data_IF_267009463668
#
_entry.id   IF_267009463668
#
_cell.length_a   1.000
_cell.length_b   1.000
_cell.length_c   1.000
_cell.angle_alpha   90.00
_cell.angle_beta   90.00
_cell.angle_gamma   90.00
#
_symmetry.space_group_name_H-M   'P 1'
#
loop_
_entity.id
_entity.type
_entity.pdbx_description
1 polymer ?
#
# COMPACT_ATOMS: atom_id res chain seq x y z
N UNK A 1 40.22 42.15 -21.31
CA UNK A 1 40.58 43.16 -21.73
C UNK A 1 41.44 43.78 -20.33
N UNK A 2 42.62 44.69 -19.80
CA UNK A 2 43.04 45.43 -18.67
C UNK A 2 41.86 45.95 -18.02
N UNK A 3 41.99 45.66 -16.73
CA UNK A 3 40.48 46.56 -16.30
C UNK A 3 40.82 48.30 -16.17
N UNK A 4 40.54 48.89 -17.12
CA UNK A 4 40.62 50.05 -17.43
C UNK A 4 39.91 51.07 -16.33
N UNK A 5 40.21 51.22 -15.28
CA UNK A 5 39.85 52.23 -14.31
C UNK A 5 40.29 52.78 -13.14
N UNK A 6 39.68 52.57 -12.10
CA UNK A 6 40.17 53.30 -10.18
C UNK A 6 41.17 51.98 -9.77
N UNK A 7 41.25 50.58 -10.33
CA UNK A 7 42.21 49.44 -9.81
C UNK A 7 43.34 49.45 -11.05
N UNK A 8 43.58 50.78 -11.37
CA UNK A 8 45.13 51.30 -11.92
C UNK A 8 45.41 52.16 -11.44
N UNK A 9 44.93 52.95 -10.37
CA UNK A 9 45.09 54.08 -9.55
C UNK A 9 45.75 54.39 -8.30
N UNK A 10 46.68 54.53 -7.46
CA UNK A 10 47.22 54.50 -6.35
C UNK A 10 47.45 53.38 -5.38
N UNK A 11 46.76 53.11 -4.43
CA UNK A 11 47.03 51.96 -3.52
C UNK A 11 46.24 50.92 -3.60
N UNK A 12 45.73 50.97 -5.07
CA UNK A 12 45.26 49.53 -5.73
C UNK A 12 46.10 48.79 -6.54
N UNK A 13 46.87 49.40 -6.87
CA UNK A 13 47.76 48.87 -7.88
C UNK A 13 48.62 47.94 -7.34
N UNK A 14 48.37 47.52 -5.93
CA UNK A 14 48.75 46.30 -5.27
C UNK A 14 48.38 44.97 -5.04
N UNK A 15 46.83 45.33 -5.46
CA UNK A 15 45.95 44.39 -5.52
C UNK A 15 46.39 43.58 -6.98
N UNK A 16 45.92 42.29 -6.65
CA UNK A 16 46.50 40.68 -7.43
C UNK A 16 45.39 40.90 -8.80
N UNK A 17 45.62 41.58 -10.14
CA UNK A 17 44.45 41.53 -10.97
C UNK A 17 44.33 40.34 -11.18
N UNK A 18 44.30 38.84 -11.19
CA UNK A 18 43.45 38.06 -11.11
C UNK A 18 41.88 38.14 -10.16
N UNK A 19 42.03 39.14 -9.60
CA UNK A 19 40.85 39.61 -8.24
C UNK A 19 39.96 41.00 -8.40
N UNK A 20 40.52 41.42 -9.18
CA UNK A 20 39.92 43.15 -9.39
C UNK A 20 39.48 43.07 -10.97
N UNK A 21 38.37 43.37 -11.21
CA UNK A 21 37.24 43.81 -12.18
C UNK A 21 35.99 42.72 -12.37
N UNK A 22 35.16 42.88 -13.01
CA UNK A 22 33.72 43.12 -13.05
C UNK A 22 33.63 41.14 -13.56
N UNK A 23 34.60 41.51 -14.84
CA UNK A 23 34.74 40.30 -15.30
C UNK A 23 35.44 39.03 -14.45
N UNK A 24 36.38 38.92 -13.88
CA UNK A 24 37.12 38.14 -12.94
C UNK A 24 35.92 37.80 -11.72
N UNK A 25 35.16 38.90 -11.23
CA UNK A 25 33.92 38.64 -10.26
C UNK A 25 33.13 37.64 -10.74
N UNK A 26 32.72 37.71 -12.11
CA UNK A 26 31.64 37.21 -12.63
C UNK A 26 32.62 35.78 -12.62
N UNK A 27 33.25 35.84 -13.38
CA UNK A 27 34.19 34.06 -13.60
C UNK A 27 33.97 33.24 -11.89
N UNK A 28 34.72 33.88 -11.26
CA UNK A 28 34.40 33.46 -9.66
C UNK A 28 33.31 33.28 -8.91
N UNK A 29 31.88 34.18 -9.37
CA UNK A 29 30.34 34.02 -8.83
C UNK A 29 30.11 32.42 -9.67
N UNK A 30 30.49 32.48 -10.81
CA UNK A 30 29.97 31.45 -11.94
C UNK A 30 30.54 29.80 -11.56
N UNK A 31 31.83 30.18 -11.04
CA UNK A 31 32.44 28.78 -10.37
C UNK A 31 32.07 28.31 -9.09
N UNK A 32 31.38 29.46 -8.26
CA UNK A 32 31.55 29.42 -6.75
C UNK A 32 29.65 28.63 -7.02
N UNK A 33 29.08 28.99 -7.80
CA UNK A 33 27.60 28.82 -8.38
C UNK A 33 27.40 27.55 -9.06
N UNK A 34 28.23 27.24 -9.74
CA UNK A 34 28.47 25.63 -10.23
C UNK A 34 28.87 24.55 -9.09
N UNK A 35 29.66 25.02 -8.37
CA UNK A 35 30.39 23.89 -7.62
C UNK A 35 29.40 23.37 -6.37
N UNK A 36 28.28 25.40 -6.19
CA UNK A 36 27.47 24.79 -4.96
C UNK A 36 26.26 23.93 -5.53
N UNK A 37 25.95 24.28 -7.23
CA UNK A 37 24.86 23.37 -7.87
C UNK A 37 25.27 22.09 -7.43
N UNK A 38 26.19 21.67 -7.91
CA UNK A 38 27.04 20.05 -8.13
C UNK A 38 27.25 19.49 -6.79
N UNK A 39 27.40 20.05 -5.17
CA UNK A 39 27.45 19.72 -4.54
C UNK A 39 25.59 19.44 -3.47
N UNK A 40 25.16 20.42 -3.90
CA UNK A 40 23.72 19.85 -3.64
C UNK A 40 22.80 19.22 -4.94
N UNK A 41 23.33 19.11 -5.71
CA UNK A 41 22.04 18.52 -6.64
C UNK A 41 21.62 17.27 -6.57
N UNK A 42 22.47 15.95 -5.80
CA UNK A 42 22.50 14.68 -5.26
C UNK A 42 21.53 14.78 -4.30
N UNK A 43 21.52 15.45 -3.41
CA UNK A 43 20.58 15.75 -2.11
C UNK A 43 19.07 16.18 -2.91
N UNK A 44 19.11 16.42 -3.50
CA UNK A 44 17.83 17.28 -4.21
C UNK A 44 17.11 16.16 -5.00
N UNK A 45 18.29 15.53 -5.50
CA UNK A 45 17.62 14.04 -6.46
C UNK A 45 17.05 12.78 -5.85
N UNK A 46 17.85 12.87 -4.45
CA UNK A 46 17.27 11.98 -3.42
C UNK A 46 15.87 12.46 -2.88
N UNK A 47 15.92 13.85 -2.22
CA UNK A 47 14.65 13.89 -1.84
C UNK A 47 13.73 13.91 -2.58
N UNK A 48 13.31 14.42 -4.16
CA UNK A 48 12.74 13.85 -5.00
C UNK A 48 12.68 13.15 -5.53
N UNK A 49 13.09 12.20 -5.30
CA UNK A 49 12.61 10.35 -5.43
C UNK A 49 11.93 10.12 -4.16
N UNK A 50 12.24 10.39 -2.99
CA UNK A 50 11.74 9.99 -1.97
C UNK A 50 10.41 10.51 -1.65
N UNK A 51 9.83 11.98 -2.45
CA UNK A 51 9.06 12.50 -2.69
C UNK A 51 8.09 11.71 -3.10
N UNK A 52 8.46 11.30 -4.86
CA UNK A 52 7.88 10.51 -5.90
C UNK A 52 7.48 9.01 -5.09
N UNK A 53 8.45 8.30 -4.25
CA UNK A 53 7.90 7.31 -3.91
C UNK A 53 6.90 7.23 -2.53
N UNK A 54 6.86 8.56 -1.50
CA UNK A 54 6.23 8.39 -0.81
C UNK A 54 4.36 8.70 -1.65
N UNK A 55 4.46 9.85 -2.55
CA UNK A 55 3.20 9.81 -2.87
C UNK A 55 2.89 8.42 -4.18
N UNK A 56 3.87 7.47 -4.70
CA UNK A 56 3.32 6.18 -4.91
C UNK A 56 2.86 5.46 -3.93
N UNK A 57 3.28 5.51 -2.63
CA UNK A 57 2.16 4.77 -1.66
C UNK A 57 1.42 4.92 -1.32
N UNK A 58 1.11 6.34 -0.97
CA UNK A 58 0.07 7.09 -0.69
C UNK A 58 -1.20 6.78 -1.79
N UNK A 59 -0.97 6.70 -2.90
CA UNK A 59 -1.83 6.77 -4.25
C UNK A 59 -2.40 5.32 -4.09
N UNK A 60 -1.15 4.40 -3.64
CA UNK A 60 -1.23 2.53 -3.49
C UNK A 60 -2.51 2.43 -3.05
N UNK A 61 -2.31 3.13 -1.62
CA UNK A 61 -3.19 2.76 -0.23
C UNK A 61 -4.96 3.32 -0.70
N UNK A 62 -4.89 4.78 -1.38
CA UNK A 62 -5.91 4.76 -1.91
C UNK A 62 -6.81 3.92 -2.95
N UNK A 63 -5.97 3.13 -3.48
CA UNK A 63 -6.79 2.42 -4.51
C UNK A 63 -6.71 2.64 -5.93
N UNK A 64 -7.18 1.87 -6.47
CA UNK A 64 -7.98 2.14 -8.11
C UNK A 64 -8.63 3.63 -8.22
N UNK A 65 -8.70 4.62 -9.32
CA UNK A 65 -9.16 5.34 -9.63
C UNK A 65 -11.01 5.10 -9.83
N UNK A 66 -11.55 5.15 -8.92
CA UNK A 66 -13.19 4.82 -9.24
C UNK A 66 -14.31 6.37 -9.50
N UNK A 67 -13.12 7.20 -10.81
CA UNK A 67 -13.65 8.42 -10.86
C UNK A 67 -15.27 8.08 -12.34
N UNK A 68 -15.00 6.64 -12.80
CA UNK A 68 -16.02 6.95 -13.82
C UNK A 68 -16.90 5.47 -13.29
N UNK A 69 -18.03 5.38 -13.99
CA UNK A 69 -19.27 4.40 -13.80
C UNK A 69 -18.51 3.41 -13.77
N UNK A 70 -17.73 3.36 -15.05
CA UNK A 70 -17.68 1.46 -16.04
C UNK A 70 -16.21 1.09 -14.65
N UNK A 71 -15.59 2.16 -14.46
CA UNK A 71 -13.73 1.37 -13.17
C UNK A 71 -14.93 1.18 -11.64
N UNK A 72 -15.82 2.15 -11.35
CA UNK A 72 -16.93 1.80 -10.15
C UNK A 72 -17.66 0.43 -10.22
N UNK A 73 -18.36 0.00 -11.28
CA UNK A 73 -18.32 -1.60 -11.86
C UNK A 73 -17.35 -2.35 -11.74
N UNK A 74 -16.40 -2.09 -11.96
CA UNK A 74 -15.46 -3.52 -12.57
C UNK A 74 -14.69 -3.90 -10.98
N UNK A 75 -14.85 -2.52 -9.88
CA UNK A 75 -14.44 -2.30 -8.71
C UNK A 75 -15.42 -2.97 -8.01
N UNK A 76 -16.51 -3.14 -8.15
CA UNK A 76 -17.71 -3.81 -7.38
C UNK A 76 -17.62 -5.25 -7.82
N UNK A 77 -17.52 -5.44 -9.13
CA UNK A 77 -17.67 -7.25 -9.57
C UNK A 77 -15.87 -7.64 -8.93
N UNK A 78 -15.05 -6.85 -8.88
CA UNK A 78 -13.37 -7.28 -8.09
C UNK A 78 -13.73 -7.95 -6.85
N UNK A 79 -14.36 -6.99 -6.05
CA UNK A 79 -15.27 -7.42 -5.07
C UNK A 79 -16.22 -8.48 -4.19
N UNK A 80 -16.95 -8.50 -5.57
CA UNK A 80 -17.76 -9.85 -5.25
C UNK A 80 -17.00 -10.65 -5.64
N UNK A 81 -16.23 -10.75 -6.17
CA UNK A 81 -15.04 -12.44 -6.82
C UNK A 81 -14.67 -12.46 -5.79
N UNK A 82 -14.07 -11.17 -5.09
CA UNK A 82 -13.23 -11.75 -4.16
C UNK A 82 -14.07 -12.31 -2.50
N UNK A 83 -15.54 -12.14 -2.43
CA UNK A 83 -16.28 -12.43 -1.55
C UNK A 83 -16.73 -13.78 -1.73
N UNK A 84 -17.03 -13.90 -3.03
CA UNK A 84 -18.09 -15.05 -3.65
C UNK A 84 -16.79 -16.04 -2.95
N UNK A 85 -15.20 -15.86 -3.78
CA UNK A 85 -14.24 -17.01 -2.77
C UNK A 85 -14.01 -16.93 -2.32
N UNK A 86 -14.15 -16.40 -0.95
CA UNK A 86 -13.61 -16.41 0.57
C UNK A 86 -15.10 -17.31 1.22
N UNK A 87 -16.34 -16.98 1.01
CA UNK A 87 -17.53 -17.40 0.96
C UNK A 87 -17.52 -18.99 0.73
N UNK A 88 -17.00 -19.41 -0.43
CA UNK A 88 -16.98 -20.80 -0.95
C UNK A 88 -15.60 -21.30 -0.41
N UNK A 89 -14.43 -20.84 -0.03
CA UNK A 89 -13.08 -21.31 0.70
C UNK A 89 -13.99 -21.50 2.85
N UNK A 90 -14.51 -20.71 2.74
CA UNK A 90 -15.49 -21.01 4.49
C UNK A 90 -16.07 -21.96 4.37
N UNK A 91 -17.50 -21.94 3.43
CA UNK A 91 -18.69 -23.02 3.05
C UNK A 91 -17.90 -23.95 3.19
N UNK A 92 -17.00 -24.52 2.37
CA UNK A 92 -16.15 -25.98 1.84
C UNK A 92 -15.06 -26.27 2.88
N UNK A 93 -15.04 -25.17 3.95
CA UNK A 93 -13.59 -25.82 4.66
C UNK A 93 -12.11 -25.69 4.37
N UNK A 94 -12.37 -24.95 3.31
CA UNK A 94 -11.04 -24.87 2.97
C UNK A 94 -10.14 -22.80 3.55
N UNK A 95 -8.83 -23.44 4.50
CA UNK A 95 -8.78 -22.19 4.79
C UNK A 95 -7.39 -21.50 4.62
N UNK A 96 -7.02 -21.97 3.19
CA UNK A 96 -5.55 -21.53 2.90
C UNK A 96 -5.06 -20.60 2.81
N UNK A 97 -6.24 -19.25 2.35
CA UNK A 97 -6.19 -17.88 2.59
C UNK A 97 -5.71 -16.82 3.37
N UNK A 98 -4.99 -16.21 3.50
CA UNK A 98 -4.30 -15.60 4.56
C UNK A 98 -5.87 -14.81 5.37
N UNK A 99 -6.69 -14.48 4.76
CA UNK A 99 -7.91 -13.70 5.43
C UNK A 99 -8.33 -14.53 6.45
N UNK A 100 -8.11 -16.08 6.92
CA UNK A 100 -8.47 -16.94 7.99
C UNK A 100 -7.64 -16.97 9.04
N UNK A 101 -6.60 -16.57 8.76
CA UNK A 101 -4.89 -16.60 9.53
C UNK A 101 -5.16 -15.11 10.47
N UNK A 102 -5.32 -14.13 9.66
CA UNK A 102 -5.28 -12.92 10.43
C UNK A 102 -5.92 -12.19 11.08
N UNK A 103 -6.01 -11.34 12.18
CA UNK A 103 -6.59 -11.08 13.69
C UNK A 103 -6.81 -11.23 14.71
N UNK A 104 -7.44 -11.13 15.51
CA UNK A 104 -7.52 -11.02 16.87
C UNK A 104 -8.35 -12.46 16.79
N UNK A 105 -9.58 -13.08 16.08
CA UNK A 105 -9.63 -14.29 16.08
C UNK A 105 -9.85 -14.97 15.14
N UNK A 106 -9.03 -15.71 14.89
CA UNK A 106 -8.87 -16.23 13.24
C UNK A 106 -9.96 -17.38 13.23
N UNK A 107 -10.42 -17.97 14.27
CA UNK A 107 -11.04 -19.19 14.94
C UNK A 107 -12.90 -18.82 13.90
N UNK A 108 -13.22 -17.49 14.33
CA UNK A 108 -14.65 -17.04 14.44
C UNK A 108 -14.90 -16.46 12.81
N UNK A 109 -13.96 -16.83 11.76
CA UNK A 109 -13.94 -16.45 10.56
C UNK A 109 -13.93 -17.83 9.49
N UNK A 110 -13.99 -19.41 10.29
CA UNK A 110 -14.25 -20.67 9.86
C UNK A 110 -15.29 -21.04 10.05
N UNK A 111 -16.12 -20.60 9.02
CA UNK A 111 -17.67 -20.49 9.26
C UNK A 111 -18.34 -22.19 9.52
N UNK A 112 -17.58 -22.86 8.50
CA UNK A 112 -17.68 -24.54 8.55
C UNK A 112 -17.72 -25.08 9.96
N UNK A 113 -16.14 -24.94 10.42
CA UNK A 113 -16.10 -25.45 11.35
C UNK A 113 -16.74 -24.86 13.03
N UNK A 114 -17.29 -23.35 12.56
CA UNK A 114 -18.15 -22.56 13.58
C UNK A 114 -19.15 -23.38 13.62
N UNK A 115 -19.49 -23.82 12.73
CA UNK A 115 -21.53 -24.52 12.51
C UNK A 115 -21.72 -25.56 13.00
N UNK A 116 -20.23 -26.74 12.52
CA UNK A 116 -20.40 -27.79 12.76
C UNK A 116 -19.86 -28.22 14.35
N UNK A 117 -19.34 -27.62 14.91
CA UNK A 117 -18.86 -27.20 15.97
C UNK A 117 -20.35 -26.56 17.18
N UNK A 118 -21.36 -25.99 16.53
CA UNK A 118 -22.70 -25.62 17.40
C UNK A 118 -23.48 -26.53 17.34
N UNK A 119 -23.54 -27.56 15.78
CA UNK A 119 -24.17 -28.77 15.58
C UNK A 119 -23.83 -29.62 16.38
N UNK A 120 -22.75 -29.75 16.48
CA UNK A 120 -22.28 -30.94 17.45
C UNK A 120 -22.59 -30.47 18.99
N UNK A 121 -22.53 -29.81 19.55
CA UNK A 121 -23.07 -29.46 20.93
C UNK A 121 -24.39 -29.05 20.86
N UNK A 122 -25.49 -28.66 19.83
CA UNK A 122 -26.73 -28.85 19.79
C UNK A 122 -27.14 -30.48 19.85
N UNK A 123 -26.65 -31.61 19.30
CA UNK A 123 -26.72 -32.69 18.99
C UNK A 123 -26.71 -33.17 20.31
N UNK A 124 -25.35 -32.91 21.06
CA UNK A 124 -25.23 -33.52 22.53
C UNK A 124 -26.28 -33.11 23.34
N UNK A 125 -27.23 -31.98 23.17
CA UNK A 125 -28.10 -30.92 23.77
C UNK A 125 -29.32 -32.06 23.69
N UNK A 126 -29.57 -32.69 22.36
CA UNK A 126 -30.65 -32.84 21.93
C UNK A 126 -30.58 -34.33 22.15
N UNK A 127 -29.52 -34.64 22.46
CA UNK A 127 -29.47 -36.35 23.31
C UNK A 127 -29.55 -36.34 24.86
N UNK A 128 -29.11 -35.37 25.52
CA UNK A 128 -29.19 -35.81 27.00
C UNK A 128 -30.66 -35.13 27.47
N UNK A 129 -31.29 -34.13 26.78
CA UNK A 129 -32.55 -33.32 27.62
C UNK A 129 -33.06 -33.45 26.18
N UNK A 130 -33.39 -33.68 24.93
CA UNK A 130 -34.71 -34.36 23.71
C UNK A 130 -35.10 -35.60 24.47
N UNK A 131 -34.87 -36.45 24.92
CA UNK A 131 -35.38 -37.66 25.35
C UNK A 131 -37.00 -37.71 25.75
N UNK A 132 -37.70 -38.45 24.39
CA UNK A 132 -39.42 -38.42 25.10
C UNK A 132 -39.22 -39.39 26.09
N UNK A 133 -38.50 -40.58 25.94
CA UNK A 133 -38.30 -41.86 26.80
C UNK A 133 -36.72 -42.48 26.98
N UNK A 134 -36.38 -42.52 27.80
CA UNK A 134 -35.41 -43.75 28.63
C UNK A 134 -35.44 -45.27 28.00
N UNK A 135 -33.92 -45.45 27.52
CA UNK A 135 -34.00 -46.89 26.48
C UNK A 135 -33.66 -47.57 27.74
N UNK A 136 -33.98 -49.02 27.84
CA UNK A 136 -33.30 -50.20 28.58
C UNK A 136 -33.27 -51.06 28.34
N UNK A 137 -32.51 -52.15 28.68
CA UNK A 137 -32.03 -53.18 28.04
C UNK A 137 -32.74 -54.60 28.52
N UNK A 138 -34.27 -54.71 29.63
CA UNK A 138 -35.24 -55.31 29.75
C UNK A 138 -35.93 -54.67 29.59
N UNK A 139 -37.16 -55.64 29.87
CA UNK A 139 -38.45 -55.34 29.68
C UNK A 139 -38.53 -54.79 31.09
N UNK A 140 -39.64 -53.08 30.67
CA UNK A 140 -39.56 -51.83 31.65
C UNK A 140 -41.13 -52.68 32.70
N UNK A 141 -40.28 -52.71 33.77
CA UNK A 141 -41.17 -53.28 35.07
C UNK A 141 -42.39 -52.13 35.67
N UNK A 142 -42.38 -51.00 35.33
CA UNK A 142 -43.57 -50.16 35.60
C UNK A 142 -43.14 -48.59 35.67
N UNK A 143 -42.26 -48.15 34.69
CA UNK A 143 -42.50 -46.38 34.18
C UNK A 143 -42.80 -46.66 33.17
N UNK A 144 -43.64 -45.17 32.82
CA UNK A 144 -44.00 -45.21 31.41
C UNK A 144 -43.31 -44.11 30.44
N UNK A 145 -42.35 -44.49 30.76
CA UNK A 145 -40.76 -43.45 29.62
C UNK A 145 -40.19 -44.48 29.66
N UNK A 146 -39.90 -45.81 29.70
CA UNK A 146 -39.07 -46.90 29.64
C UNK A 146 -39.09 -47.68 28.27
N UNK A 147 -38.78 -47.51 27.30
CA UNK A 147 -38.41 -48.09 25.79
C UNK A 147 -37.26 -49.28 25.60
N UNK A 148 -37.47 -50.39 25.22
CA UNK A 148 -36.81 -51.35 25.10
C UNK A 148 -35.41 -51.33 23.93
N UNK A 149 -33.93 -51.39 24.00
CA UNK A 149 -33.34 -51.39 23.29
C UNK A 149 -33.43 -51.78 21.79
N UNK A 150 -34.31 -52.67 21.68
CA UNK A 150 -34.21 -53.51 20.23
C UNK A 150 -35.61 -52.76 19.36
N UNK A 151 -36.23 -52.15 20.53
CA UNK A 151 -37.38 -51.14 19.99
C UNK A 151 -37.09 -49.83 19.56
N UNK A 152 -36.19 -49.54 20.58
CA UNK A 152 -35.64 -47.98 20.00
C UNK A 152 -34.35 -48.38 18.58
N UNK A 153 -33.92 -49.13 18.80
CA UNK A 153 -33.27 -49.12 17.57
C UNK A 153 -33.73 -49.17 15.89
N UNK A 154 -34.98 -49.78 16.07
CA UNK A 154 -35.44 -49.51 15.36
C UNK A 154 -36.26 -48.69 14.40
N UNK A 155 -36.13 -47.69 15.57
CA UNK A 155 -36.60 -46.69 15.55
C UNK A 155 -35.90 -44.86 15.63
N UNK A 156 -34.77 -45.59 15.25
CA UNK A 156 -33.13 -44.49 15.12
C UNK A 156 -33.60 -43.36 13.80
N UNK A 157 -34.44 -42.85 14.04
CA UNK A 157 -34.93 -41.88 13.43
C UNK A 157 -34.56 -40.41 14.14
N UNK A 158 -34.44 -40.42 15.21
CA UNK A 158 -33.31 -39.55 16.40
C UNK A 158 -32.81 -39.12 16.03
N UNK A 159 -31.40 -39.94 15.30
CA UNK A 159 -29.95 -39.76 15.16
C UNK A 159 -30.12 -38.98 13.57
N UNK A 160 -30.80 -39.70 12.94
CA UNK A 160 -31.29 -39.17 11.50
C UNK A 160 -31.88 -38.34 11.47
N UNK A 161 -33.18 -37.51 12.23
CA UNK A 161 -33.60 -35.75 12.54
C UNK A 161 -32.17 -35.22 12.18
N UNK A 162 -31.60 -35.37 13.87
CA UNK A 162 -30.42 -34.83 14.06
C UNK A 162 -29.23 -34.32 12.92
N UNK A 163 -28.81 -35.21 12.74
CA UNK A 163 -27.99 -35.04 11.15
C UNK A 163 -28.44 -34.81 9.87
N UNK A 164 -29.80 -34.93 9.47
CA UNK A 164 -30.35 -34.40 8.49
C UNK A 164 -30.77 -33.29 8.68
N UNK A 165 -30.93 -32.93 9.67
CA UNK A 165 -31.14 -30.94 10.08
C UNK A 165 -30.16 -30.29 9.48
N UNK A 166 -28.90 -30.93 10.17
CA UNK A 166 -27.82 -30.51 10.10
C UNK A 166 -27.44 -30.70 8.40
N UNK A 167 -27.74 -31.25 7.34
CA UNK A 167 -27.64 -31.74 6.20
C UNK A 167 -28.47 -31.14 4.89
N UNK A 168 -29.73 -30.50 5.96
CA UNK A 168 -31.13 -30.45 4.70
C UNK A 168 -31.03 -28.73 4.85
N UNK A 169 -30.75 -28.57 6.04
CA UNK A 169 -31.64 -27.04 6.49
C UNK A 169 -30.19 -26.47 6.98
N UNK A 170 -29.23 -26.67 7.30
CA UNK A 170 -28.20 -25.55 7.50
C UNK A 170 -27.16 -25.64 6.21
N UNK A 171 -26.65 -26.57 5.54
CA UNK A 171 -26.27 -27.05 4.33
C UNK A 171 -26.94 -26.29 3.17
N UNK A 172 -27.91 -26.85 2.86
CA UNK A 172 -28.34 -25.90 1.75
C UNK A 172 -28.92 -25.26 1.77
N UNK A 173 -29.94 -24.91 2.90
CA UNK A 173 -30.13 -23.30 3.13
C UNK A 173 -30.00 -22.03 3.30
N UNK A 174 -28.81 -22.26 4.20
CA UNK A 174 -28.28 -21.12 4.59
C UNK A 174 -26.42 -21.38 4.15
N UNK A 175 -26.05 -22.37 4.46
CA UNK A 175 -24.18 -22.34 3.48
C UNK A 175 -24.93 -21.94 2.10
N UNK A 176 -25.71 -22.81 1.29
CA UNK A 176 -25.28 -22.21 -0.38
C UNK A 176 -26.35 -20.93 -0.65
N UNK A 177 -27.13 -20.46 -0.09
CA UNK A 177 -27.59 -19.20 0.11
C UNK A 177 -26.60 -18.18 0.27
N UNK A 178 -25.48 -18.37 1.31
CA UNK A 178 -24.61 -17.30 1.36
C UNK A 178 -23.72 -16.49 -0.18
N UNK A 179 -23.58 -17.75 -0.53
CA UNK A 179 -22.56 -18.06 -2.23
C UNK A 179 -23.38 -16.97 -3.14
N UNK A 180 -24.95 -16.82 -3.11
CA UNK A 180 -25.36 -15.70 -3.94
C UNK A 180 -25.63 -14.36 -3.59
N UNK A 181 -25.17 -13.71 -2.59
CA UNK A 181 -26.01 -12.59 -1.55
C UNK A 181 -25.28 -11.55 -2.28
N UNK A 182 -23.91 -11.51 -3.30
CA UNK A 182 -22.84 -10.82 -3.62
C UNK A 182 -22.90 -11.33 -4.85
N UNK A 183 -23.18 -11.71 -5.66
CA UNK A 183 -23.05 -12.49 -7.24
C UNK A 183 -22.36 -11.67 -7.92
N UNK A 184 -21.85 -12.26 -9.19
CA UNK A 184 -21.57 -11.05 -10.43
C UNK A 184 -22.79 -10.78 -11.04
N UNK A 185 -23.71 -11.35 -10.97
CA UNK A 185 -24.79 -11.15 -11.93
C UNK A 185 -25.70 -10.22 -11.05
N UNK A 186 -25.66 -9.96 -9.85
CA UNK A 186 -26.43 -8.84 -8.78
C UNK A 186 -25.51 -7.36 -9.50
N UNK A 187 -24.29 -7.70 -9.22
CA UNK A 187 -23.75 -6.29 -9.45
C UNK A 187 -23.48 -5.67 -10.99
N UNK A 188 -23.86 -6.74 -11.86
CA UNK A 188 -24.14 -6.62 -13.36
C UNK A 188 -25.52 -6.00 -13.61
N UNK A 189 -26.66 -6.53 -13.32
CA UNK A 189 -27.61 -5.93 -13.07
C UNK A 189 -28.13 -4.33 -12.12
N UNK A 190 -27.22 -4.10 -11.35
CA UNK A 190 -27.29 -2.78 -10.48
C UNK A 190 -27.27 -1.53 -12.12
N UNK A 191 -27.97 -0.73 -11.83
CA UNK A 191 -27.96 0.19 -12.31
C UNK A 191 -27.16 1.28 -11.82
N UNK A 192 -26.69 2.35 -13.25
CA UNK A 192 -25.71 3.31 -13.03
C UNK A 192 -25.52 4.42 -11.72
N UNK A 193 -26.88 4.72 -11.09
CA UNK A 193 -26.82 5.41 -9.93
C UNK A 193 -26.36 4.25 -8.99
N UNK A 194 -27.05 3.27 -8.54
CA UNK A 194 -26.52 2.30 -7.65
C UNK A 194 -25.14 2.35 -7.36
N UNK A 195 -24.70 1.96 -8.59
CA UNK A 195 -22.84 1.73 -8.42
C UNK A 195 -22.77 3.01 -8.30
N UNK A 196 -22.64 3.48 -8.52
CA UNK A 196 -22.39 5.50 -8.06
C UNK A 196 -22.65 5.53 -6.64
N UNK A 197 -23.41 5.23 -6.35
CA UNK A 197 -23.72 5.64 -4.37
C UNK A 197 -23.09 4.79 -3.82
N UNK A 198 -22.75 3.27 -4.10
CA UNK A 198 -21.79 2.34 -3.36
C UNK A 198 -20.87 2.40 -3.69
N UNK A 199 -20.29 2.68 -4.73
CA UNK A 199 -18.58 2.36 -5.00
C UNK A 199 -17.85 3.93 -5.44
N UNK A 200 -18.64 4.65 -5.53
CA UNK A 200 -18.36 6.56 -5.57
C UNK A 200 -17.47 6.64 -4.59
N UNK A 201 -16.40 7.46 -4.88
CA UNK A 201 -15.08 7.80 -3.55
C UNK A 201 -15.63 9.39 -2.82
N UNK A 202 -15.31 8.99 -1.45
CA UNK A 202 -15.55 10.57 -0.76
C UNK A 202 -14.78 11.51 -1.48
N UNK A 203 -15.57 12.83 -0.67
CA UNK A 203 -14.82 14.12 -1.88
C UNK A 203 -13.21 13.83 -0.92
N UNK A 204 -12.99 13.34 0.19
CA UNK A 204 -11.52 13.65 0.54
C UNK A 204 -10.93 12.58 0.04
N UNK A 205 -10.97 11.63 -0.37
CA UNK A 205 -10.68 10.71 -1.21
C UNK A 205 -10.09 11.10 -2.64
N UNK A 206 -11.19 11.65 -3.10
CA UNK A 206 -11.26 11.57 -4.36
C UNK A 206 -10.48 13.02 -4.47
N UNK A 207 -10.50 14.09 -3.55
CA UNK A 207 -9.45 15.58 -3.56
C UNK A 207 -7.84 14.85 -2.89
N UNK A 208 -7.90 14.06 -2.28
CA UNK A 208 -6.35 13.53 -2.01
C UNK A 208 -5.92 12.79 -3.35
N UNK A 209 -6.80 12.31 -3.72
CA UNK A 209 -6.20 11.68 -4.93
C UNK A 209 -5.38 12.82 -5.92
N UNK A 210 -6.43 13.46 -6.71
CA UNK A 210 -5.83 14.93 -7.50
C UNK A 210 -4.59 15.25 -6.70
N UNK A 211 -4.42 15.71 -5.88
CA UNK A 211 -3.43 16.35 -5.13
C UNK A 211 -2.41 15.50 -5.10
N UNK A 212 -2.20 14.21 -4.56
CA UNK A 212 -1.31 13.22 -4.64
C UNK A 212 -0.50 13.14 -6.73
N UNK A 213 -1.82 12.99 -7.36
CA UNK A 213 -0.78 12.92 -8.73
C UNK A 213 -0.68 14.33 -9.34
N UNK A 214 -1.51 15.19 -9.03
CA UNK A 214 -0.67 16.53 -9.51
C UNK A 214 0.66 16.76 -8.90
N UNK A 215 1.00 16.15 -7.49
CA UNK A 215 2.24 16.34 -6.97
C UNK A 215 3.59 15.43 -7.52
N UNK A 216 2.75 14.24 -7.83
CA UNK A 216 3.59 13.17 -8.63
C UNK A 216 4.11 13.81 -9.75
N UNK A 217 2.93 14.39 -10.76
CA UNK A 217 3.53 14.66 -12.13
C UNK A 217 4.66 16.08 -12.22
N UNK A 218 4.50 16.78 -10.99
CA UNK A 218 5.44 17.65 -10.81
C UNK A 218 6.61 17.22 -10.46
N UNK A 219 7.00 16.42 -9.47
CA UNK A 219 7.79 15.60 -9.33
C UNK A 219 8.78 14.66 -10.15
N UNK A 220 8.05 14.41 -10.74
CA UNK A 220 8.71 13.41 -11.77
C UNK A 220 8.96 13.97 -13.01
N UNK A 221 8.46 15.38 -13.65
CA UNK A 221 8.57 16.29 -14.45
C UNK A 221 10.20 16.79 -13.95
N UNK A 222 9.85 17.42 -12.40
CA UNK A 222 11.33 18.02 -12.16
C UNK A 222 12.56 17.04 -11.98
N UNK A 223 12.32 15.44 -11.93
CA UNK A 223 13.24 14.92 -11.64
C UNK A 223 13.93 14.27 -13.26
N UNK A 224 12.67 14.23 -14.41
CA UNK A 224 14.04 14.64 -15.62
C UNK A 224 14.68 15.65 -16.22
N UNK A 225 14.78 16.78 -15.43
CA UNK A 225 15.32 18.14 -15.12
C UNK A 225 16.37 18.30 -14.99
N UNK A 226 16.01 17.53 -13.76
CA UNK A 226 17.21 17.24 -12.63
C UNK A 226 18.58 16.47 -13.16
N UNK A 227 17.90 15.35 -13.74
CA UNK A 227 18.97 14.36 -14.51
C UNK A 227 19.43 14.56 -15.45
N UNK A 228 18.64 15.62 -16.25
CA UNK A 228 19.11 16.21 -18.17
C UNK A 228 20.65 17.01 -17.57
N UNK A 229 20.06 17.63 -15.94
CA UNK A 229 21.05 18.73 -15.62
C UNK A 229 22.28 17.68 -15.09
N UNK A 230 22.00 16.92 -14.47
CA UNK A 230 23.48 16.01 -14.04
C UNK A 230 24.06 15.30 -15.08
N UNK A 231 23.53 14.82 -15.93
CA UNK A 231 24.37 14.50 -17.40
C UNK A 231 25.13 15.33 -17.88
N UNK A 232 24.47 16.61 -18.08
CA UNK A 232 25.22 17.99 -18.81
C UNK A 232 26.40 18.37 -17.85
N UNK A 233 26.20 18.25 -16.31
CA UNK A 233 27.66 18.74 -15.27
C UNK A 233 28.57 17.58 -15.45
N UNK A 234 28.26 16.32 -15.59
CA UNK A 234 29.13 15.14 -15.88
C UNK A 234 30.22 15.65 -17.31
N UNK A 235 29.39 15.90 -18.70
CA UNK A 235 29.97 16.07 -19.92
C UNK A 235 30.79 17.29 -19.86
N UNK A 236 30.45 18.54 -19.09
CA UNK A 236 31.40 19.56 -18.54
C UNK A 236 32.64 19.18 -18.06
N UNK A 237 32.46 18.53 -16.86
CA UNK A 237 33.49 18.00 -16.18
C UNK A 237 34.67 17.56 -16.79
N UNK A 238 34.39 16.58 -17.93
CA UNK A 238 35.13 15.66 -18.82
C UNK A 238 35.75 16.33 -19.67
N UNK A 239 35.38 17.78 -20.42
CA UNK A 239 35.82 18.25 -21.11
C UNK A 239 36.77 19.26 -20.24
N UNK A 240 36.56 19.56 -18.99
CA UNK A 240 37.68 20.79 -18.37
C UNK A 240 38.96 19.48 -18.17
N UNK A 241 38.58 18.50 -18.25
CA UNK A 241 40.32 18.00 -17.91
C UNK A 241 40.71 17.46 -19.33
N UNK A 242 40.44 17.64 -20.26
CA UNK A 242 41.02 17.66 -21.85
C UNK A 242 41.58 18.66 -21.95
N UNK A 243 41.92 19.84 -21.59
CA UNK A 243 42.52 21.11 -22.06
C UNK A 243 43.85 20.69 -21.86
N UNK A 244 44.86 20.67 -22.58
CA UNK A 244 46.46 20.76 -22.26
C UNK A 244 46.32 22.19 -21.54
N UNK A 245 46.92 21.69 -20.42
CA UNK A 245 47.61 22.96 -19.58
C UNK A 245 48.68 23.76 -19.64
N UNK A 246 48.33 24.29 -21.09
CA UNK A 246 49.84 25.51 -21.04
C UNK A 246 49.53 26.50 -20.25
N UNK A 247 50.48 26.43 -19.11
CA UNK A 247 50.37 27.31 -18.69
C UNK A 247 51.65 27.03 -17.21
N UNK A 248 52.64 27.38 -17.27
CA UNK A 248 54.47 27.11 -16.56
C UNK A 248 53.85 27.45 -14.70
N UNK A 249 55.16 26.64 -14.25
CA UNK A 249 55.23 26.20 -13.47
C UNK A 249 55.64 27.59 -12.64
N UNK A 250 54.47 27.60 -11.43
CA UNK A 250 55.22 28.99 -9.98
C UNK A 250 54.22 28.18 -8.73
N UNK A 251 54.84 27.13 -9.04
CA UNK A 251 55.21 26.48 -7.46
C UNK A 251 56.22 27.23 -6.68
N UNK A 252 56.24 27.71 -5.52
CA UNK A 252 57.20 28.72 -4.79
C UNK A 252 56.39 29.96 -4.24
N UNK A 253 55.59 30.49 -3.67
CA UNK A 253 56.34 30.88 -2.29
C UNK A 253 55.04 30.47 -1.17
N UNK A 254 55.23 29.56 -0.22
CA UNK A 254 54.64 29.53 1.00
C UNK A 254 55.82 30.46 1.96
N UNK A 255 55.69 31.36 1.96
CA UNK A 255 55.70 31.95 3.59
C UNK A 255 55.53 33.09 3.90
N UNK A 256 54.81 33.21 4.85
CA UNK A 256 54.62 34.35 6.04
C UNK A 256 54.12 35.87 5.71
N UNK A 257 52.76 36.32 6.31
CA UNK A 257 52.95 37.39 6.83
C UNK A 257 51.77 37.32 7.85
N UNK A 258 51.85 36.38 9.12
CA UNK A 258 50.76 37.02 10.34
C UNK A 258 51.59 38.41 10.89
N UNK A 259 50.98 39.13 11.55
CA UNK A 259 51.04 40.14 12.37
C UNK A 259 50.05 40.75 12.92
N UNK A 260 49.97 40.46 14.35
CA UNK A 260 48.65 40.99 15.18
C UNK A 260 48.16 42.20 15.23
N UNK A 261 47.14 42.37 15.35
CA UNK A 261 46.50 43.70 15.87
C UNK A 261 46.99 44.15 17.33
N UNK A 262 47.02 45.15 17.33
CA UNK A 262 47.51 46.19 19.11
C UNK A 262 48.26 45.52 20.01
N UNK A 263 49.05 46.36 20.83
CA UNK A 263 48.48 48.11 20.92
C UNK A 263 49.97 48.97 20.91
#
# INVERSE_FOLDING_TARGET
MPPSGVFSQGVWKELDRACVGVDMLKDRLTKVLENHIMAQLPGVLKDVDKGVKKCTEELSGLGPSRMSTSTQRQYLMEASAKFTRLISDAVYAQYSDPYFATGAEPYTKRLRAVVQNSLSDFAKEMLQMGQAALIVEAAPANKSREVVRSTYMERVALKRVIDDFSVLVVESCVLQRLLNLLSSDTIRNLDDATIKDIAQESDSSAAARTRLQDRLEILQGGLVVLRKLEQGMQTVAQVEHQLPCTGEDLNDVQDSCNRPDKE
#
